data_IF_619100553133
#
_entry.id   IF_619100553133
#
_cell.length_a   1.000
_cell.length_b   1.000
_cell.length_c   1.000
_cell.angle_alpha   90.00
_cell.angle_beta   90.00
_cell.angle_gamma   90.00
#
_symmetry.space_group_name_H-M   'P 1'
#
loop_
_entity.id
_entity.type
_entity.pdbx_description
1 polymer ?
#
# COMPACT_ATOMS: atom_id res chain seq x y z
N UNK A 1 1.26 30.38 20.84
CA UNK A 1 1.74 31.13 22.08
C UNK A 1 0.41 30.94 22.77
N UNK A 2 0.64 30.42 23.80
CA UNK A 2 -0.81 30.68 25.44
C UNK A 2 -0.80 32.21 25.29
N UNK A 3 -2.01 32.79 25.54
CA UNK A 3 -2.05 33.95 26.09
C UNK A 3 -3.09 33.60 27.49
N UNK A 4 -2.99 34.89 27.70
CA UNK A 4 -3.31 35.34 29.21
C UNK A 4 -4.58 36.54 29.04
N UNK A 5 -5.28 35.65 29.26
CA UNK A 5 -6.84 37.11 29.17
C UNK A 5 -7.70 37.55 30.59
N UNK A 6 -7.61 38.76 30.52
CA UNK A 6 -8.36 39.26 31.56
C UNK A 6 -9.68 39.80 31.26
N UNK A 7 -10.79 39.53 32.09
CA UNK A 7 -12.23 40.18 31.85
C UNK A 7 -12.35 40.57 33.29
N UNK A 8 -12.65 41.90 33.44
CA UNK A 8 -12.91 42.75 34.70
C UNK A 8 -14.77 42.51 34.54
N UNK A 9 -15.29 42.27 35.06
CA UNK A 9 -16.84 42.00 35.75
C UNK A 9 -17.10 43.82 36.54
N UNK A 10 -17.56 44.48 35.77
CA UNK A 10 -18.25 45.81 36.77
C UNK A 10 -19.69 45.30 37.68
N UNK A 11 -19.69 44.63 38.84
CA UNK A 11 -20.62 44.27 40.09
C UNK A 11 -19.80 44.52 41.13
N UNK A 12 -20.34 44.72 42.81
CA UNK A 12 -20.35 45.64 43.80
C UNK A 12 -19.32 44.32 44.66
N UNK A 13 -18.33 43.64 43.61
CA UNK A 13 -17.76 42.51 43.93
C UNK A 13 -16.70 42.22 43.19
N UNK A 14 -15.14 42.82 43.47
CA UNK A 14 -14.37 42.92 42.50
C UNK A 14 -13.75 41.28 42.52
N UNK A 15 -14.15 40.65 41.57
CA UNK A 15 -13.49 38.64 41.35
C UNK A 15 -12.20 39.59 39.80
N UNK A 16 -11.70 38.83 39.77
CA UNK A 16 -10.37 38.75 38.73
C UNK A 16 -10.31 36.60 38.28
N UNK A 17 -10.70 36.94 37.12
CA UNK A 17 -10.89 35.17 36.72
C UNK A 17 -9.76 35.53 35.69
N UNK A 18 -8.69 34.57 36.34
CA UNK A 18 -8.04 33.82 35.25
C UNK A 18 -7.96 32.82 34.83
N UNK A 19 -8.24 32.78 32.95
CA UNK A 19 -8.23 31.70 32.24
C UNK A 19 -7.48 31.20 31.12
N UNK A 20 -7.00 30.17 31.11
CA UNK A 20 -6.02 29.38 30.15
C UNK A 20 -6.70 29.11 29.48
N UNK A 21 -6.49 29.39 28.09
CA UNK A 21 -6.83 29.31 26.74
C UNK A 21 -5.50 28.14 26.32
N UNK A 22 -6.26 26.79 25.61
CA UNK A 22 -5.15 25.31 25.06
C UNK A 22 -5.72 25.63 23.70
N UNK A 23 -5.28 25.50 22.56
CA UNK A 23 -5.27 25.64 21.73
C UNK A 23 -6.20 24.54 21.32
N UNK A 24 -6.06 23.24 21.38
CA UNK A 24 -6.29 22.19 20.88
C UNK A 24 -7.54 21.46 21.70
N UNK A 25 -8.21 22.33 22.44
CA UNK A 25 -9.73 21.54 23.24
C UNK A 25 -10.35 22.87 23.45
N UNK A 26 -11.97 22.87 23.85
CA UNK A 26 -12.95 23.43 23.98
C UNK A 26 -13.16 23.94 25.41
N UNK A 27 -11.93 23.04 26.38
CA UNK A 27 -12.84 22.99 27.80
C UNK A 27 -11.71 24.24 28.82
N UNK A 28 -12.84 24.66 28.93
CA UNK A 28 -12.10 26.67 30.25
C UNK A 28 -12.01 26.11 31.40
N UNK A 29 -11.05 25.87 32.09
CA UNK A 29 -10.77 26.14 33.95
C UNK A 29 -10.72 27.26 34.52
N UNK A 30 -11.68 27.51 34.99
CA UNK A 30 -11.93 28.35 35.80
C UNK A 30 -11.25 28.83 37.11
N UNK A 31 -10.38 29.49 37.76
CA UNK A 31 -10.02 29.50 39.05
C UNK A 31 -10.47 31.20 39.77
N UNK A 32 -11.33 30.47 40.75
CA UNK A 32 -12.07 32.32 41.51
C UNK A 32 -11.38 32.34 43.16
N UNK A 33 -10.57 33.00 42.44
CA UNK A 33 -9.91 32.93 44.29
C UNK A 33 -10.52 34.75 45.37
N UNK A 34 -10.62 34.17 46.51
CA UNK A 34 -10.80 34.92 47.63
C UNK A 34 -10.04 35.18 48.61
N UNK A 35 -9.45 36.30 48.64
CA UNK A 35 -8.52 37.12 49.80
C UNK A 35 -7.00 36.03 50.05
N UNK A 36 -6.14 37.04 50.27
CA UNK A 36 -4.66 36.96 50.15
C UNK A 36 -4.27 36.27 52.21
N UNK A 37 -3.18 35.01 50.84
CA UNK A 37 -2.42 34.40 52.04
C UNK A 37 -1.47 33.36 50.98
N UNK A 38 -1.71 33.14 49.91
CA UNK A 38 -1.35 31.94 49.20
C UNK A 38 -0.29 31.80 48.03
N UNK A 39 0.82 33.36 48.42
CA UNK A 39 1.91 33.68 47.18
C UNK A 39 3.42 32.78 47.30
N UNK A 40 3.06 31.52 48.32
CA UNK A 40 3.98 30.74 48.84
C UNK A 40 3.54 28.80 48.06
N UNK A 41 2.45 28.53 48.06
CA UNK A 41 2.58 27.51 47.43
C UNK A 41 2.47 27.09 45.49
N UNK A 42 2.23 28.15 45.18
CA UNK A 42 2.47 28.05 43.77
C UNK A 42 3.54 27.70 42.95
N UNK A 43 4.61 27.90 43.65
CA UNK A 43 5.66 27.42 43.24
C UNK A 43 6.28 26.15 43.32
N UNK A 44 5.90 25.97 44.50
CA UNK A 44 6.21 24.25 44.67
C UNK A 44 5.83 23.30 43.74
N UNK A 45 3.78 23.45 43.54
CA UNK A 45 2.91 22.91 42.68
C UNK A 45 3.42 22.88 41.46
N UNK A 46 4.15 23.93 40.99
CA UNK A 46 4.42 23.98 39.83
C UNK A 46 5.56 23.54 39.22
N UNK A 47 6.34 23.24 40.05
CA UNK A 47 7.82 22.68 39.90
C UNK A 47 7.46 21.31 39.89
N UNK A 48 6.58 20.62 40.64
CA UNK A 48 5.73 19.06 40.44
C UNK A 48 4.91 19.09 39.36
N UNK A 49 4.87 19.55 38.25
CA UNK A 49 4.24 19.70 37.37
C UNK A 49 5.08 19.57 36.12
N UNK A 50 5.86 20.04 36.47
CA UNK A 50 6.68 20.57 35.28
C UNK A 50 8.13 19.38 35.41
N UNK A 51 8.42 18.92 36.34
CA UNK A 51 9.37 17.54 36.56
C UNK A 51 9.01 16.28 36.03
N UNK A 52 7.55 16.23 35.62
CA UNK A 52 7.27 15.24 35.23
C UNK A 52 6.83 15.38 33.98
N UNK A 53 7.04 16.26 32.91
CA UNK A 53 6.92 15.93 32.09
C UNK A 53 7.69 14.91 30.75
N UNK A 54 8.61 13.71 31.50
CA UNK A 54 8.88 12.11 30.95
C UNK A 54 7.63 11.59 29.86
N UNK A 55 7.74 12.39 28.55
CA UNK A 55 7.15 11.45 27.85
C UNK A 55 5.87 10.82 28.25
N UNK A 56 4.62 11.96 28.14
CA UNK A 56 3.20 11.77 28.12
C UNK A 56 3.25 11.06 26.24
N UNK A 57 4.22 10.04 25.71
CA UNK A 57 3.27 9.22 24.62
C UNK A 57 1.63 9.38 24.92
N UNK A 58 1.04 9.21 24.36
CA UNK A 58 -0.27 8.88 23.83
C UNK A 58 -0.14 6.85 23.98
N UNK A 59 0.64 6.62 24.90
CA UNK A 59 0.08 4.66 25.15
C UNK A 59 -1.11 5.08 26.11
N UNK A 60 -2.41 4.47 25.43
CA UNK A 60 -3.40 4.13 25.85
C UNK A 60 -2.96 3.12 26.83
N UNK A 61 -3.02 2.84 27.55
CA UNK A 61 -2.47 1.78 28.36
C UNK A 61 -4.63 0.75 28.38
N UNK A 62 -3.64 -0.17 27.33
CA UNK A 62 -4.47 -0.83 27.54
C UNK A 62 -4.95 -1.97 28.13
N UNK A 63 -5.81 -2.47 29.03
CA UNK A 63 -6.12 -3.24 30.39
C UNK A 63 -4.97 -4.28 30.03
N UNK A 64 -5.16 -4.91 29.02
CA UNK A 64 -4.07 -6.32 28.93
C UNK A 64 -2.65 -6.05 27.99
N UNK A 65 -1.71 -6.71 28.37
CA UNK A 65 -0.91 -6.46 27.50
C UNK A 65 -0.82 -7.28 26.08
N UNK A 66 -1.56 -8.11 26.39
CA UNK A 66 -1.88 -9.20 24.91
C UNK A 66 -2.61 -8.48 24.38
N UNK A 67 -3.78 -8.00 23.97
CA UNK A 67 -4.52 -7.09 23.39
C UNK A 67 -3.82 -5.53 22.59
N UNK A 68 -2.68 -5.55 23.55
CA UNK A 68 -2.22 -4.20 22.90
C UNK A 68 -0.66 -5.11 22.22
N UNK A 69 -0.28 -5.95 21.86
CA UNK A 69 0.31 -6.93 21.15
C UNK A 69 -0.15 -6.74 20.31
N UNK A 70 -1.39 -7.43 19.62
CA UNK A 70 -2.17 -7.84 18.81
C UNK A 70 -2.46 -6.97 17.84
N UNK A 71 -3.15 -5.75 18.55
CA UNK A 71 -3.40 -4.56 18.15
C UNK A 71 -2.33 -3.54 17.39
N UNK A 72 -0.92 -4.10 17.85
CA UNK A 72 -0.30 -3.11 17.31
C UNK A 72 0.42 -4.06 15.93
N UNK A 73 0.35 -5.64 15.75
CA UNK A 73 0.61 -6.09 15.06
C UNK A 73 -0.29 -5.85 13.68
N UNK A 74 -1.91 -5.91 14.04
CA UNK A 74 -2.38 -5.77 13.08
C UNK A 74 -2.49 -4.01 12.19
N UNK A 75 -1.71 -3.53 12.94
CA UNK A 75 -1.61 -2.17 12.62
C UNK A 75 -0.29 -1.98 11.37
N UNK A 76 -0.01 -2.98 11.86
CA UNK A 76 1.65 -3.08 10.58
C UNK A 76 0.91 -3.03 9.26
N UNK A 77 -0.22 -3.70 9.13
CA UNK A 77 -0.43 -4.16 7.94
C UNK A 77 -1.27 -2.82 6.68
N UNK A 78 -0.48 -2.92 5.90
CA UNK A 78 -0.81 -1.87 4.61
C UNK A 78 -2.86 -1.12 5.11
N UNK A 79 -2.96 -0.18 5.02
CA UNK A 79 -4.43 0.00 5.10
C UNK A 79 -5.08 0.08 6.62
N UNK A 80 -4.34 -0.90 7.51
CA UNK A 80 -4.99 -1.07 8.84
C UNK A 80 -4.47 0.25 9.99
N UNK A 81 -5.68 1.43 10.23
CA UNK A 81 -4.86 1.66 11.33
C UNK A 81 -4.82 1.35 12.70
N UNK A 82 -4.74 2.10 13.48
CA UNK A 82 -5.00 1.46 14.81
C UNK A 82 -6.45 1.47 15.10
N UNK A 83 -7.16 2.35 14.99
CA UNK A 83 -8.80 2.35 15.15
C UNK A 83 -9.42 1.13 14.46
N UNK A 84 -9.30 0.55 13.26
CA UNK A 84 -9.31 -1.01 12.98
C UNK A 84 -8.63 -2.05 13.01
N UNK A 85 -7.84 -2.18 13.92
CA UNK A 85 -6.57 -3.44 14.05
C UNK A 85 -7.50 -3.31 15.31
N UNK A 86 -7.94 -2.25 16.27
CA UNK A 86 -8.96 -2.59 17.27
C UNK A 86 -9.99 -3.26 17.21
N UNK A 87 -10.90 -2.81 16.38
CA UNK A 87 -11.82 -3.45 16.02
C UNK A 87 -11.64 -5.29 15.46
N UNK A 88 -10.44 -5.44 14.52
CA UNK A 88 -10.06 -6.31 14.54
C UNK A 88 -10.03 -7.44 15.22
N UNK A 89 -8.86 -6.90 16.50
CA UNK A 89 -8.96 -7.83 17.32
C UNK A 89 -9.78 -8.16 18.51
N UNK A 90 -10.84 -7.42 18.73
CA UNK A 90 -11.68 -7.52 19.74
C UNK A 90 -12.85 -8.26 18.83
N UNK A 91 -13.19 -8.39 17.59
CA UNK A 91 -13.63 -9.01 16.99
C UNK A 91 -13.47 -10.90 17.40
N UNK A 92 -11.53 -10.83 16.96
CA UNK A 92 -11.40 -12.24 16.87
C UNK A 92 -11.54 -12.84 18.84
N UNK A 93 -11.53 -12.11 19.85
CA UNK A 93 -11.83 -12.21 20.70
C UNK A 93 -12.70 -12.89 21.30
N UNK A 94 -14.03 -12.64 20.27
CA UNK A 94 -15.56 -12.99 20.61
C UNK A 94 -15.81 -13.90 19.54
N UNK A 95 -15.09 -14.89 19.36
CA UNK A 95 -14.89 -15.71 18.15
C UNK A 95 -14.42 -17.07 18.98
N UNK A 96 -14.72 -18.36 18.43
CA UNK A 96 -14.71 -19.55 19.11
C UNK A 96 -13.11 -19.63 18.78
N UNK A 97 -12.24 -20.26 19.90
CA UNK A 97 -10.98 -20.41 19.80
C UNK A 97 -10.42 -21.47 18.15
N UNK A 98 -11.21 -22.52 18.00
CA UNK A 98 -11.07 -23.28 17.03
C UNK A 98 -10.90 -22.03 15.28
N UNK A 99 -11.31 -21.25 15.89
CA UNK A 99 -11.86 -20.16 14.03
C UNK A 99 -10.47 -19.23 14.63
N UNK A 100 -9.63 -18.58 15.55
CA UNK A 100 -8.95 -17.72 15.57
C UNK A 100 -7.58 -18.85 15.56
N UNK A 101 -7.36 -20.07 15.31
CA UNK A 101 -6.66 -20.42 15.51
C UNK A 101 -6.25 -21.25 14.21
N UNK A 102 -7.51 -21.48 13.84
CA UNK A 102 -7.20 -21.38 11.94
C UNK A 102 -6.93 -20.66 11.37
N UNK A 103 -7.12 -19.55 11.64
CA UNK A 103 -7.21 -17.98 10.82
C UNK A 103 -5.64 -17.73 11.04
N UNK A 104 -4.74 -18.22 12.59
CA UNK A 104 -3.14 -17.67 13.17
C UNK A 104 -2.56 -18.51 12.15
N UNK A 105 -3.14 -19.96 11.73
CA UNK A 105 -2.76 -21.02 11.19
C UNK A 105 -2.29 -21.01 9.76
N UNK A 106 -3.34 -20.71 8.81
CA UNK A 106 -3.68 -19.85 7.86
C UNK A 106 -2.41 -19.21 7.36
N UNK A 107 -2.15 -18.12 8.32
CA UNK A 107 -1.26 -16.73 8.00
C UNK A 107 0.19 -17.76 8.14
N UNK A 108 0.48 -18.46 8.70
CA UNK A 108 1.65 -18.97 8.99
C UNK A 108 2.34 -19.91 7.93
N UNK A 109 1.30 -20.96 7.84
CA UNK A 109 1.50 -21.60 6.69
C UNK A 109 1.54 -21.25 5.37
N UNK A 110 0.62 -19.94 4.88
CA UNK A 110 1.41 -19.29 3.84
C UNK A 110 2.28 -18.86 3.90
N UNK A 111 3.01 -18.45 4.54
CA UNK A 111 4.56 -18.18 5.14
C UNK A 111 5.58 -18.88 4.80
N UNK A 112 4.91 -20.06 5.09
CA UNK A 112 5.80 -21.14 5.12
C UNK A 112 6.11 -22.18 3.60
N UNK A 113 4.79 -22.37 3.47
CA UNK A 113 4.61 -23.39 1.98
C UNK A 113 4.38 -22.75 0.63
N UNK A 114 4.17 -21.17 0.83
CA UNK A 114 3.92 -20.46 -0.40
C UNK A 114 5.42 -20.81 -1.27
N UNK A 115 5.64 -20.92 -2.41
CA UNK A 115 6.53 -21.25 -3.15
C UNK A 115 6.84 -20.21 -4.45
N UNK A 116 7.51 -19.58 -5.10
CA UNK A 116 7.53 -19.31 -6.41
C UNK A 116 7.79 -20.30 -7.61
N UNK A 117 6.99 -20.25 -8.47
CA UNK A 117 7.07 -20.98 -10.03
C UNK A 117 8.38 -21.35 -10.40
N UNK A 118 9.68 -22.05 -10.85
CA UNK A 118 10.69 -21.79 -11.34
C UNK A 118 10.87 -21.43 -12.52
N UNK A 119 9.47 -21.43 -13.74
CA UNK A 119 9.14 -20.84 -14.92
C UNK A 119 8.98 -19.37 -15.14
N UNK A 120 7.82 -19.37 -14.24
CA UNK A 120 7.05 -17.88 -14.06
C UNK A 120 7.02 -17.07 -13.08
N UNK A 121 8.20 -17.62 -12.09
CA UNK A 121 7.49 -16.79 -10.51
C UNK A 121 6.60 -16.37 -9.99
N UNK A 122 5.36 -16.91 -10.78
CA UNK A 122 3.98 -16.70 -10.17
C UNK A 122 3.87 -17.57 -8.65
N UNK A 123 2.95 -17.38 -7.69
CA UNK A 123 3.11 -17.97 -6.72
C UNK A 123 2.51 -19.09 -6.74
N UNK A 124 2.54 -20.08 -6.04
CA UNK A 124 2.31 -21.42 -6.61
C UNK A 124 2.34 -22.57 -4.57
N UNK A 125 1.53 -23.34 -4.86
CA UNK A 125 2.03 -24.31 -4.11
C UNK A 125 2.75 -25.45 -4.35
N UNK A 126 3.08 -25.93 -5.86
CA UNK A 126 3.92 -26.64 -6.14
C UNK A 126 5.38 -26.02 -7.20
N UNK A 127 6.03 -26.72 -7.61
CA UNK A 127 7.15 -26.18 -7.99
C UNK A 127 7.00 -25.49 -9.42
N UNK A 128 6.12 -25.38 -10.08
CA UNK A 128 5.51 -25.78 -11.53
C UNK A 128 3.54 -24.89 -11.09
N UNK A 129 3.26 -23.78 -11.36
CA UNK A 129 2.07 -23.39 -11.23
C UNK A 129 0.85 -24.10 -12.23
N UNK A 130 0.33 -23.97 -11.58
CA UNK A 130 -1.02 -24.34 -12.51
C UNK A 130 -1.29 -23.66 -13.75
N UNK A 131 -1.18 -22.63 -14.04
CA UNK A 131 -0.79 -22.04 -15.25
C UNK A 131 0.02 -22.77 -16.80
N UNK A 132 1.56 -22.57 -15.45
CA UNK A 132 2.58 -23.23 -16.83
C UNK A 132 2.21 -24.66 -16.75
N UNK A 133 1.76 -25.11 -16.03
CA UNK A 133 1.80 -27.07 -16.04
C UNK A 133 0.13 -27.23 -17.33
N UNK A 134 -0.48 -25.90 -17.02
CA UNK A 134 -1.90 -26.66 -18.09
C UNK A 134 -1.59 -26.90 -19.72
N UNK A 135 -2.08 -28.07 -20.52
CA UNK A 135 -1.93 -28.09 -21.80
C UNK A 135 -2.52 -27.38 -22.91
N UNK A 136 -3.90 -26.93 -22.07
CA UNK A 136 -4.47 -26.10 -22.49
C UNK A 136 -3.69 -24.56 -23.25
N UNK A 137 -2.55 -24.52 -22.41
CA UNK A 137 -2.18 -22.48 -22.89
C UNK A 137 -1.56 -22.65 -24.34
N UNK A 138 -1.33 -21.74 -24.69
CA UNK A 138 -0.07 -21.69 -25.62
C UNK A 138 0.79 -21.01 -24.62
N UNK A 139 2.35 -21.87 -25.01
CA UNK A 139 3.18 -22.09 -24.77
C UNK A 139 3.87 -20.77 -25.84
N UNK A 140 3.84 -20.26 -26.56
CA UNK A 140 4.83 -19.34 -27.19
C UNK A 140 4.34 -17.80 -27.16
N UNK A 141 3.19 -17.72 -26.43
CA UNK A 141 2.78 -16.23 -25.55
C UNK A 141 3.10 -16.41 -24.77
N UNK A 142 4.26 -15.26 -24.07
CA UNK A 142 4.54 -14.89 -22.59
C UNK A 142 4.32 -13.28 -22.74
N UNK A 143 2.94 -13.34 -21.52
CA UNK A 143 2.79 -11.66 -20.87
C UNK A 143 3.23 -11.72 -19.47
N UNK A 144 4.55 -10.66 -19.82
CA UNK A 144 5.39 -9.92 -18.81
C UNK A 144 4.94 -8.92 -18.01
N UNK A 145 4.76 -9.23 -16.51
CA UNK A 145 4.24 -8.45 -15.66
C UNK A 145 5.05 -7.94 -14.47
N UNK A 146 4.74 -6.61 -13.68
CA UNK A 146 5.46 -6.67 -12.71
C UNK A 146 5.08 -7.51 -11.70
N UNK A 147 4.02 -7.85 -11.44
CA UNK A 147 3.61 -8.43 -9.76
C UNK A 147 2.08 -9.27 -10.08
N UNK A 148 2.52 -10.16 -9.00
CA UNK A 148 1.28 -11.17 -9.00
C UNK A 148 -0.20 -10.67 -9.48
N UNK A 149 -0.56 -9.48 -8.29
CA UNK A 149 -1.54 -8.86 -9.04
C UNK A 149 -2.41 -8.12 -10.50
N UNK A 150 -1.20 -7.87 -11.44
CA UNK A 150 -1.32 -7.97 -12.69
C UNK A 150 -2.14 -8.87 -13.39
N UNK A 151 -1.09 -10.62 -12.78
CA UNK A 151 -1.60 -11.98 -13.43
C UNK A 151 -3.07 -12.28 -12.89
N UNK A 152 -3.56 -11.73 -11.47
CA UNK A 152 -4.96 -11.81 -11.11
C UNK A 152 -5.89 -11.36 -12.10
N UNK A 153 -5.47 -9.65 -12.83
CA UNK A 153 -6.28 -8.88 -13.40
C UNK A 153 -6.41 -9.22 -14.83
N UNK A 154 -5.13 -9.62 -15.25
CA UNK A 154 -5.46 -9.87 -16.76
C UNK A 154 -6.00 -11.43 -17.15
N UNK A 155 -6.12 -12.40 -15.98
CA UNK A 155 -6.36 -13.54 -16.11
C UNK A 155 -7.84 -13.74 -15.44
N UNK A 156 -8.40 -12.58 -15.08
CA UNK A 156 -9.92 -12.53 -14.47
C UNK A 156 -10.69 -12.12 -16.11
N UNK A 157 -9.89 -11.37 -16.92
CA UNK A 157 -10.49 -10.84 -18.16
C UNK A 157 -11.15 -11.88 -19.01
N UNK A 158 -10.45 -13.20 -18.75
CA UNK A 158 -10.53 -14.78 -19.51
C UNK A 158 -9.94 -14.46 -21.01
N UNK A 159 -9.68 -13.67 -21.38
CA UNK A 159 -9.70 -13.22 -23.03
C UNK A 159 -8.01 -14.05 -22.98
N UNK A 160 -6.90 -13.65 -22.58
CA UNK A 160 -5.51 -14.10 -22.54
C UNK A 160 -5.91 -15.84 -21.81
N UNK A 161 -4.96 -16.87 -23.09
CA UNK A 161 -4.58 -17.88 -22.94
C UNK A 161 -3.34 -18.14 -22.97
N UNK A 162 -2.05 -17.31 -23.03
CA UNK A 162 -0.60 -17.35 -23.00
C UNK A 162 -0.04 -18.03 -21.56
N UNK A 163 0.77 -17.74 -21.46
CA UNK A 163 1.49 -17.67 -20.29
C UNK A 163 2.01 -16.21 -19.55
N UNK A 164 2.54 -16.81 -18.35
CA UNK A 164 3.23 -15.08 -17.55
C UNK A 164 4.33 -15.38 -17.38
N UNK A 165 4.92 -13.88 -17.36
CA UNK A 165 6.55 -13.77 -16.70
C UNK A 165 6.34 -12.81 -15.72
N UNK A 166 6.66 -12.95 -14.32
CA UNK A 166 6.58 -12.09 -13.45
C UNK A 166 8.07 -11.44 -12.78
N UNK A 167 8.05 -10.72 -12.99
CA UNK A 167 9.44 -9.29 -12.95
C UNK A 167 9.68 -9.50 -11.69
N UNK A 168 8.70 -9.13 -10.43
CA UNK A 168 8.63 -8.50 -8.91
C UNK A 168 8.97 -7.70 -8.65
N UNK A 169 8.49 -6.42 -9.78
CA UNK A 169 8.96 -4.69 -9.91
C UNK A 169 9.03 -4.61 -11.45
N UNK A 170 9.66 -3.18 -11.25
CA UNK A 170 9.89 -2.60 -12.09
C UNK A 170 11.43 -1.97 -11.75
N UNK A 171 12.33 -1.76 -12.69
CA UNK A 171 13.86 -0.83 -12.51
C UNK A 171 13.40 1.40 -11.95
N UNK A 172 13.78 1.13 -10.52
CA UNK A 172 13.67 2.20 -9.79
C UNK A 172 14.76 2.91 -9.48
N UNK A 173 15.71 3.69 -10.17
CA UNK A 173 16.97 3.95 -9.21
C UNK A 173 16.40 4.94 -8.05
N UNK A 174 15.18 5.49 -7.66
CA UNK A 174 15.43 6.15 -6.74
C UNK A 174 15.13 5.12 -5.50
N UNK A 175 14.17 3.92 -5.62
CA UNK A 175 14.69 2.91 -4.73
C UNK A 175 15.59 1.67 -4.22
N UNK A 176 16.77 2.20 -5.37
CA UNK A 176 17.87 1.30 -5.81
C UNK A 176 17.65 0.22 -6.19
N UNK A 177 16.46 -0.04 -6.89
CA UNK A 177 15.93 -1.16 -7.33
C UNK A 177 16.93 -1.36 -8.55
N UNK A 178 17.70 -2.41 -9.38
CA UNK A 178 18.56 -2.29 -10.52
C UNK A 178 17.68 -3.72 -11.17
N UNK A 179 17.96 -4.16 -12.91
CA UNK A 179 17.61 -5.08 -13.37
C UNK A 179 18.12 -6.31 -12.60
N UNK A 180 19.39 -6.66 -11.67
CA UNK A 180 19.71 -8.37 -11.07
C UNK A 180 18.88 -8.02 -9.85
N UNK A 181 18.19 -7.01 -9.55
CA UNK A 181 17.22 -7.67 -8.19
C UNK A 181 15.74 -7.90 -8.75
N UNK A 182 15.18 -7.81 -10.49
CA UNK A 182 13.90 -8.22 -10.90
C UNK A 182 14.71 -9.52 -11.72
N UNK A 183 13.95 -10.41 -12.11
CA UNK A 183 13.43 -12.22 -12.94
C UNK A 183 13.21 -11.55 -14.18
N UNK A 184 14.32 -10.56 -14.55
CA UNK A 184 14.94 -10.19 -16.37
C UNK A 184 15.43 -11.52 -16.85
N UNK A 185 16.61 -11.59 -16.03
CA UNK A 185 17.42 -12.32 -16.90
C UNK A 185 17.05 -13.87 -16.77
N UNK A 186 16.17 -14.43 -16.01
CA UNK A 186 15.18 -15.69 -16.01
C UNK A 186 14.33 -15.81 -17.43
N UNK A 187 13.78 -14.70 -18.04
CA UNK A 187 13.18 -14.41 -18.81
C UNK A 187 13.77 -14.77 -19.98
N UNK A 188 15.02 -13.72 -20.06
CA UNK A 188 15.82 -14.08 -21.23
C UNK A 188 16.75 -15.77 -21.56
N UNK A 189 16.83 -16.06 -20.85
CA UNK A 189 17.15 -17.47 -20.58
C UNK A 189 15.98 -18.37 -20.80
N UNK A 190 14.70 -17.51 -20.65
CA UNK A 190 13.33 -18.71 -21.38
C UNK A 190 13.40 -18.76 -22.73
N UNK A 191 13.58 -17.20 -23.08
CA UNK A 191 13.37 -16.91 -24.39
C UNK A 191 14.41 -17.74 -25.54
N UNK A 192 15.85 -17.42 -25.22
CA UNK A 192 16.60 -17.85 -25.85
C UNK A 192 16.51 -19.80 -25.70
N UNK A 193 16.39 -20.41 -24.82
CA UNK A 193 15.76 -21.90 -24.76
C UNK A 193 14.65 -22.28 -25.82
N UNK A 194 14.37 -21.47 -26.39
CA UNK A 194 13.31 -21.50 -27.80
C UNK A 194 11.58 -21.88 -27.50
N UNK A 195 10.75 -21.60 -28.34
CA UNK A 195 9.69 -21.85 -28.30
C UNK A 195 8.87 -20.95 -27.51
N UNK A 196 9.26 -20.19 -27.31
CA UNK A 196 8.59 -18.87 -27.72
C UNK A 196 8.42 -17.56 -28.80
N UNK A 197 7.23 -17.73 -29.33
CA UNK A 197 7.00 -16.48 -31.20
C UNK A 197 6.73 -14.84 -30.29
N UNK A 198 6.58 -14.71 -29.30
CA UNK A 198 5.81 -13.15 -28.61
C UNK A 198 5.79 -13.51 -27.87
N UNK A 199 6.08 -11.91 -27.10
CA UNK A 199 6.44 -11.55 -25.98
C UNK A 199 6.06 -10.45 -25.61
N UNK A 200 4.89 -10.30 -24.60
CA UNK A 200 4.15 -9.23 -24.22
C UNK A 200 4.13 -7.97 -23.44
N UNK A 201 4.76 -6.94 -23.47
CA UNK A 201 4.97 -6.18 -22.53
C UNK A 201 3.76 -5.75 -21.46
N UNK A 202 3.67 -6.53 -20.21
CA UNK A 202 1.78 -5.49 -20.03
C UNK A 202 2.66 -4.72 -18.10
N UNK A 203 3.93 -3.72 -18.81
CA UNK A 203 4.01 -3.23 -16.90
C UNK A 203 3.18 -2.12 -17.69
N UNK A 204 3.42 -1.26 -15.94
CA UNK A 204 2.77 -0.39 -15.79
C UNK A 204 2.91 0.91 -16.50
N UNK A 205 2.47 2.21 -16.75
CA UNK A 205 2.06 2.88 -17.71
C UNK A 205 3.42 3.72 -17.23
N UNK A 206 3.86 3.96 -16.01
CA UNK A 206 4.52 4.90 -15.02
C UNK A 206 6.45 4.68 -16.06
N UNK A 207 7.12 5.85 -15.56
CA UNK A 207 8.04 5.89 -16.33
C UNK A 207 9.04 5.22 -16.19
N UNK A 208 9.31 4.43 -14.81
CA UNK A 208 9.70 2.96 -14.53
C UNK A 208 9.49 2.06 -14.91
N UNK A 209 8.57 1.82 -15.24
CA UNK A 209 7.42 0.41 -16.35
C UNK A 209 8.07 0.99 -17.73
N UNK A 210 8.13 2.10 -17.95
CA UNK A 210 8.74 2.64 -19.55
C UNK A 210 10.23 2.40 -19.77
N UNK A 211 10.59 2.38 -19.03
CA UNK A 211 12.05 2.59 -18.95
C UNK A 211 12.32 0.56 -18.78
N UNK A 212 12.08 -0.10 -18.10
CA UNK A 212 11.84 -1.17 -18.00
C UNK A 212 11.46 -2.23 -19.30
N UNK A 213 10.33 -1.54 -19.77
CA UNK A 213 10.02 -2.09 -21.33
C UNK A 213 11.35 -2.02 -22.23
N UNK A 214 12.04 -0.67 -22.21
CA UNK A 214 12.87 -1.02 -22.75
C UNK A 214 14.25 -1.55 -22.68
N UNK A 215 14.50 -1.62 -21.25
CA UNK A 215 15.72 -2.53 -21.17
C UNK A 215 14.99 -4.11 -21.31
N UNK A 216 13.73 -4.62 -21.36
CA UNK A 216 13.76 -5.92 -21.61
C UNK A 216 13.56 -5.89 -23.36
N UNK A 217 13.35 -5.17 -24.19
CA UNK A 217 13.46 -4.76 -25.68
C UNK A 217 14.57 -5.08 -25.98
N UNK A 218 15.53 -4.21 -25.38
CA UNK A 218 16.98 -4.30 -26.00
C UNK A 218 17.78 -5.56 -25.86
N UNK A 219 16.76 -6.62 -24.97
CA UNK A 219 18.06 -7.71 -24.39
C UNK A 219 16.77 -8.90 -25.63
N UNK A 220 16.09 -8.81 -25.55
CA UNK A 220 15.05 -10.21 -26.52
C UNK A 220 15.10 -9.20 -28.38
N UNK A 221 15.35 -8.43 -28.35
CA UNK A 221 15.61 -7.76 -29.51
C UNK A 221 16.33 -8.43 -30.36
N UNK A 222 17.87 -8.88 -29.55
CA UNK A 222 18.93 -10.27 -30.50
C UNK A 222 18.14 -11.55 -30.99
N UNK A 223 17.18 -11.65 -29.93
CA UNK A 223 16.64 -13.50 -29.88
C UNK A 223 15.23 -13.54 -31.34
N UNK A 224 15.01 -12.50 -31.67
CA UNK A 224 13.83 -12.93 -32.75
C UNK A 224 12.69 -13.02 -32.74
N UNK A 225 12.58 -12.47 -31.57
CA UNK A 225 11.00 -13.09 -31.20
C UNK A 225 10.07 -11.86 -31.54
N UNK A 226 9.13 -11.75 -31.78
CA UNK A 226 8.01 -10.77 -31.63
C UNK A 226 7.94 -9.61 -30.25
N UNK A 227 8.09 -8.63 -30.55
CA UNK A 227 7.92 -8.33 -28.81
C UNK A 227 6.81 -7.04 -29.42
N UNK A 228 5.19 -7.40 -28.52
CA UNK A 228 4.40 -6.39 -28.15
C UNK A 228 4.37 -5.82 -27.11
N UNK A 229 3.40 -4.64 -26.63
CA UNK A 229 3.15 -4.19 -25.42
C UNK A 229 1.83 -3.73 -25.56
N UNK A 230 0.93 -3.47 -24.27
CA UNK A 230 -0.66 -3.71 -23.62
C UNK A 230 -0.69 -2.50 -24.68
N UNK A 231 -2.32 -2.05 -25.14
CA UNK A 231 -2.74 -1.00 -25.60
C UNK A 231 -2.76 0.16 -24.62
N UNK A 232 -1.90 1.15 -25.10
CA UNK A 232 -2.28 2.70 -24.22
C UNK A 232 -3.24 3.39 -25.12
N UNK A 233 -4.54 3.83 -23.85
CA UNK A 233 -5.04 4.76 -24.58
C UNK A 233 -6.35 5.43 -23.36
N UNK A 234 -7.42 5.31 -24.06
CA UNK A 234 -8.57 5.89 -22.77
C UNK A 234 -9.46 4.81 -23.06
N UNK A 235 -10.05 4.48 -21.64
CA UNK A 235 -10.62 3.47 -20.96
C UNK A 235 -12.31 3.50 -21.55
N UNK A 236 -12.82 2.63 -21.85
CA UNK A 236 -13.96 2.23 -22.53
C UNK A 236 -15.05 2.93 -21.02
N UNK A 237 -15.81 3.87 -21.16
CA UNK A 237 -16.70 4.52 -20.63
C UNK A 237 -16.21 5.81 -20.12
N UNK A 238 -14.84 6.35 -20.38
CA UNK A 238 -13.91 7.71 -19.96
C UNK A 238 -14.61 8.68 -20.92
N UNK A 239 -15.09 10.26 -20.59
CA UNK A 239 -15.36 11.12 -21.53
C UNK A 239 -14.46 12.07 -21.88
N UNK A 240 -13.76 12.52 -23.22
CA UNK A 240 -12.72 13.00 -23.84
C UNK A 240 -12.29 14.18 -23.54
N UNK A 241 -13.61 14.37 -22.43
CA UNK A 241 -13.29 15.80 -21.89
C UNK A 241 -12.47 16.04 -20.46
N UNK A 242 -12.53 14.86 -20.03
CA UNK A 242 -11.89 14.98 -19.02
C UNK A 242 -10.28 13.52 -18.56
N UNK A 243 -10.39 13.20 -19.75
CA UNK A 243 -8.92 12.68 -20.28
C UNK A 243 -7.33 13.32 -20.34
N UNK A 244 -6.84 12.96 -19.74
CA UNK A 244 -5.58 13.63 -19.72
C UNK A 244 -4.92 13.97 -21.13
N UNK A 245 -4.02 14.93 -21.26
CA UNK A 245 -3.84 15.43 -23.04
C UNK A 245 -2.76 14.74 -23.24
N UNK A 246 -1.97 13.74 -22.35
CA UNK A 246 -1.23 12.92 -22.34
C UNK A 246 -1.46 11.32 -23.05
N UNK A 247 -2.59 10.93 -22.36
CA UNK A 247 -3.33 9.42 -22.81
C UNK A 247 -4.08 10.48 -24.00
N UNK A 248 -4.58 11.10 -24.14
CA UNK A 248 -5.17 11.97 -25.21
C UNK A 248 -4.30 11.85 -26.58
N UNK A 249 -3.24 12.56 -26.30
CA UNK A 249 -2.38 12.16 -27.51
C UNK A 249 -1.84 10.95 -27.96
N UNK A 250 -1.55 10.01 -27.34
CA UNK A 250 -1.19 8.32 -27.26
C UNK A 250 -2.09 7.94 -27.67
N UNK A 251 -3.87 7.95 -28.16
CA UNK A 251 -4.16 7.48 -28.40
C UNK A 251 -4.47 8.07 -29.76
N UNK A 252 -4.71 9.19 -29.94
CA UNK A 252 -4.87 9.41 -31.29
C UNK A 252 -3.58 9.17 -32.46
N UNK A 253 -2.43 9.14 -32.18
CA UNK A 253 -1.24 8.62 -32.66
C UNK A 253 -1.29 6.94 -32.94
N UNK A 254 -1.86 6.26 -31.77
CA UNK A 254 -1.81 4.87 -31.79
C UNK A 254 -3.25 4.40 -32.28
N UNK A 255 -3.71 5.15 -33.08
CA UNK A 255 -5.11 4.91 -33.46
C UNK A 255 -5.68 3.89 -34.72
N UNK A 256 -6.12 3.39 -34.30
CA UNK A 256 -6.56 1.89 -34.90
C UNK A 256 -7.57 2.11 -36.36
N UNK A 257 -7.32 1.61 -37.68
CA UNK A 257 -8.23 1.73 -38.68
C UNK A 257 -9.74 1.17 -38.44
N UNK A 258 -10.78 1.97 -38.88
CA UNK A 258 -11.87 1.27 -38.46
C UNK A 258 -13.02 0.62 -39.90
N UNK A 259 -12.38 -1.09 -39.96
CA UNK A 259 -12.82 -1.67 -41.11
C UNK A 259 -14.32 -1.97 -40.31
N UNK A 260 -15.60 -1.38 -41.10
CA UNK A 260 -16.69 -1.59 -40.86
C UNK A 260 -17.40 -2.95 -40.46
N UNK A 261 -16.77 -3.98 -40.02
CA UNK A 261 -17.31 -5.82 -39.87
C UNK A 261 -16.88 -5.86 -38.66
N UNK A 262 -17.42 -5.61 -37.19
CA UNK A 262 -17.32 -6.10 -35.76
C UNK A 262 -19.05 -7.03 -35.64
#
# INVERSE_FOLDING_TARGET
MPFWGFTCGKGSTNFISLYYLCPESEDRLYLSIKNELVHFILHSVCTIFVANRRILSMNGQFPSTLLEKAVNEFAKLPGVGRKTAMRLVLHLLRQDTAVVEAFGNAIVTLKHEVKYCKVCHNISDTETCRICSSPQRDASVVCVVENIRDVMAVEATQQFRGLYHVLGGVISPMDGIGPGDLQIESLVQRVAAGGINEVILALSTTMEGDTTNFYIYRKLEKLGVKLSVIARGISIGDELEYTDEVTLGRSIVNRTPFSGTA
#
